data_IF_100406855020
#
_entry.id   IF_100406855020
#
_cell.length_a   1.000
_cell.length_b   1.000
_cell.length_c   1.000
_cell.angle_alpha   90.00
_cell.angle_beta   90.00
_cell.angle_gamma   90.00
#
_symmetry.space_group_name_H-M   'P 1'
#
loop_
_entity.id
_entity.type
_entity.pdbx_description
1 polymer ?
#
# COMPACT_ATOMS: atom_id res chain seq x y z
N UNK A 1 17.48 -15.47 -3.75
CA UNK A 1 16.23 -15.45 -3.76
C UNK A 1 15.66 -14.52 -3.32
N UNK A 2 15.69 -14.29 -2.15
CA UNK A 2 14.64 -13.51 -0.81
C UNK A 2 15.04 -12.01 -1.99
N UNK A 3 15.91 -11.08 -2.33
CA UNK A 3 16.10 -9.98 -2.87
C UNK A 3 15.26 -9.77 -4.03
N UNK A 4 15.09 -10.71 -5.12
CA UNK A 4 14.17 -10.70 -6.44
C UNK A 4 12.96 -10.57 -5.56
N UNK A 5 12.78 -11.96 -4.95
CA UNK A 5 10.85 -11.38 -4.55
C UNK A 5 10.45 -10.66 -4.13
N UNK A 6 11.40 -9.46 -3.25
CA UNK A 6 10.89 -8.33 -2.17
C UNK A 6 10.61 -7.13 -3.78
N UNK A 7 11.96 -7.43 -3.83
CA UNK A 7 11.88 -6.41 -5.45
C UNK A 7 11.01 -6.26 -6.43
N UNK A 8 10.68 -7.31 -7.16
CA UNK A 8 8.97 -7.97 -7.52
C UNK A 8 8.13 -7.75 -7.12
N UNK A 9 8.01 -7.65 -5.73
CA UNK A 9 6.52 -7.46 -4.83
C UNK A 9 6.46 -6.18 -5.09
N UNK A 10 7.13 -5.13 -4.18
CA UNK A 10 7.16 -4.31 -4.25
C UNK A 10 7.08 -3.34 -6.01
N UNK A 11 7.20 -3.71 -7.17
CA UNK A 11 6.82 -3.28 -8.39
C UNK A 11 5.78 -3.78 -8.89
N UNK A 12 5.21 -5.18 -8.13
CA UNK A 12 3.50 -5.30 -8.64
C UNK A 12 3.09 -4.24 -7.58
N UNK A 13 2.80 -3.72 -6.48
CA UNK A 13 2.38 -3.33 -5.62
C UNK A 13 2.45 -2.13 -6.18
N UNK A 14 3.80 -1.29 -6.78
CA UNK A 14 3.70 0.14 -7.48
C UNK A 14 3.00 0.27 -8.65
N UNK A 15 2.93 -1.08 -9.61
CA UNK A 15 2.33 -1.06 -10.96
C UNK A 15 0.94 -0.96 -10.25
N UNK A 16 0.25 -1.92 -9.77
CA UNK A 16 -1.09 -1.65 -8.91
C UNK A 16 -1.68 -0.54 -8.81
N UNK A 17 -1.07 0.23 -7.62
CA UNK A 17 -1.19 1.54 -7.27
C UNK A 17 -1.03 2.48 -8.29
N UNK A 18 -0.50 2.96 -9.35
CA UNK A 18 -0.82 3.32 -10.54
C UNK A 18 -1.25 3.24 -11.25
N UNK A 19 -1.70 1.75 -12.06
CA UNK A 19 -3.59 1.17 -12.52
C UNK A 19 -4.42 1.88 -11.58
N UNK A 20 -4.48 1.83 -10.18
CA UNK A 20 -6.28 2.11 -9.88
C UNK A 20 -5.73 3.55 -10.08
N UNK A 21 -5.09 4.40 -9.37
CA UNK A 21 -4.87 5.57 -9.64
C UNK A 21 -5.46 6.19 -10.99
N UNK A 22 -4.93 5.53 -11.97
CA UNK A 22 -5.36 6.09 -12.91
C UNK A 22 -6.81 5.84 -13.72
N UNK A 23 -7.64 4.65 -12.83
CA UNK A 23 -8.66 3.89 -13.27
C UNK A 23 -9.76 4.92 -12.29
N UNK A 24 -9.53 5.51 -11.00
CA UNK A 24 -10.06 6.00 -10.03
C UNK A 24 -10.08 7.31 -11.31
N UNK A 25 -8.81 8.08 -11.71
CA UNK A 25 -8.91 9.98 -12.26
C UNK A 25 -9.80 9.38 -13.80
N UNK A 26 -10.15 8.26 -14.49
CA UNK A 26 -11.12 8.08 -15.26
C UNK A 26 -12.42 8.34 -14.86
N UNK A 27 -12.73 7.51 -13.74
CA UNK A 27 -14.22 7.65 -13.51
C UNK A 27 -14.78 6.51 -13.41
N UNK A 28 -13.96 5.09 -13.72
CA UNK A 28 -14.58 3.77 -13.94
C UNK A 28 -14.72 3.14 -12.84
N UNK A 29 -16.38 2.97 -12.71
CA UNK A 29 -17.40 2.20 -11.57
C UNK A 29 -16.19 1.07 -10.42
N UNK A 30 -15.48 0.36 -11.39
CA UNK A 30 -15.02 -0.80 -10.88
C UNK A 30 -13.32 -0.72 -10.17
N UNK A 31 -12.76 1.06 -10.54
CA UNK A 31 -11.79 1.36 -10.32
C UNK A 31 -11.45 1.30 -8.65
N UNK A 32 -12.74 1.65 -7.71
CA UNK A 32 -12.79 1.23 -6.27
C UNK A 32 -12.24 0.10 -5.87
N UNK A 33 -12.80 -1.07 -6.60
CA UNK A 33 -11.98 -2.82 -6.36
C UNK A 33 -11.05 -2.42 -6.80
N UNK A 34 -10.34 -1.81 -7.54
CA UNK A 34 -9.16 -1.96 -8.42
C UNK A 34 -8.28 -1.26 -6.68
N UNK A 35 -8.86 -0.53 -6.42
CA UNK A 35 -8.38 0.80 -5.70
C UNK A 35 -8.03 -0.09 -3.71
N UNK A 36 -8.95 -0.53 -3.81
CA UNK A 36 -8.74 -1.82 -2.38
C UNK A 36 -8.21 -2.62 -2.60
N UNK A 37 -7.87 -3.08 -3.40
CA UNK A 37 -6.71 -4.22 -3.85
C UNK A 37 -5.42 -3.79 -3.74
N UNK A 38 -5.46 -2.56 -4.55
CA UNK A 38 -3.95 -2.17 -4.58
C UNK A 38 -3.44 -1.60 -2.69
N UNK A 39 -4.77 -0.92 -2.37
CA UNK A 39 -3.94 -0.13 -0.89
C UNK A 39 -3.88 -1.48 -0.08
N UNK A 40 -4.66 -2.68 0.03
CA UNK A 40 -4.83 -3.76 0.81
C UNK A 40 -3.08 -4.68 0.73
N UNK A 41 -2.79 -4.33 -0.49
CA UNK A 41 -1.06 -5.10 -0.42
C UNK A 41 -0.17 -3.64 -0.14
N UNK A 42 -0.62 -2.39 -0.26
CA UNK A 42 0.46 -1.40 0.52
C UNK A 42 -0.03 -1.94 2.07
N UNK A 43 -0.71 -1.67 2.40
CA UNK A 43 -1.19 -1.86 4.19
C UNK A 43 -0.66 -3.67 4.76
N UNK A 44 -0.61 -4.49 3.94
CA UNK A 44 0.45 -6.00 3.94
C UNK A 44 1.99 -5.27 3.79
N UNK A 45 2.31 -4.91 3.28
CA UNK A 45 3.74 -4.47 2.62
C UNK A 45 4.59 -3.73 4.01
N UNK A 46 3.62 -2.49 4.36
CA UNK A 46 3.88 -0.95 5.32
C UNK A 46 4.17 -1.73 6.47
N UNK A 47 3.51 -3.02 7.15
CA UNK A 47 3.04 -4.00 8.47
C UNK A 47 4.18 -4.48 8.75
N UNK A 48 4.31 -5.36 7.29
CA UNK A 48 5.48 -6.45 7.15
C UNK A 48 7.17 -5.80 7.46
N UNK A 49 6.92 -4.37 6.32
CA UNK A 49 8.37 -3.82 6.81
C UNK A 49 8.53 -2.76 8.07
N UNK A 50 7.48 -2.25 8.86
CA UNK A 50 7.24 -1.93 9.81
C UNK A 50 7.59 -2.87 11.26
N UNK A 51 7.58 -4.01 11.27
CA UNK A 51 8.05 -5.14 12.00
C UNK A 51 9.42 -5.11 11.83
N UNK A 52 10.13 -5.50 10.91
CA UNK A 52 11.41 -5.88 10.30
C UNK A 52 12.30 -4.45 11.09
N UNK A 53 12.18 -3.18 10.86
CA UNK A 53 12.84 -2.19 11.40
C UNK A 53 12.52 -1.53 12.54
N UNK A 54 11.26 -1.85 13.23
CA UNK A 54 10.94 -1.97 14.56
C UNK A 54 11.84 -2.70 15.22
N UNK A 55 12.10 -3.86 15.42
CA UNK A 55 13.60 -4.88 15.55
C UNK A 55 14.80 -4.33 15.37
N UNK A 56 15.00 -3.82 14.29
CA UNK A 56 16.71 -2.95 14.23
C UNK A 56 16.34 -1.81 14.97
N UNK A 57 15.28 -1.49 15.59
CA UNK A 57 15.13 -0.21 16.44
C UNK A 57 15.25 1.07 15.37
N UNK A 58 14.99 0.96 14.38
CA UNK A 58 14.89 2.29 13.39
C UNK A 58 13.87 2.76 13.22
N UNK A 59 13.36 3.28 14.62
CA UNK A 59 12.25 4.50 14.49
C UNK A 59 11.69 5.14 13.65
N UNK A 60 12.86 6.09 13.07
CA UNK A 60 12.41 7.17 12.16
C UNK A 60 11.41 6.55 11.36
N UNK A 61 11.80 5.03 10.62
CA UNK A 61 11.74 4.37 9.37
C UNK A 61 9.90 3.49 9.34
N UNK A 62 10.00 3.51 10.93
CA UNK A 62 8.60 2.92 11.61
C UNK A 62 7.84 3.69 11.96
N UNK A 63 8.15 5.00 12.32
CA UNK A 63 7.01 5.77 11.86
C UNK A 63 6.47 6.50 10.51
N UNK A 64 7.20 6.33 9.57
CA UNK A 64 7.33 6.83 8.00
C UNK A 64 5.76 5.61 7.90
N UNK A 65 6.12 4.32 7.47
CA UNK A 65 5.21 3.24 7.59
C UNK A 65 3.53 3.24 8.21
N UNK A 66 4.04 3.91 9.51
CA UNK A 66 3.06 4.37 10.19
C UNK A 66 1.75 5.19 9.40
N UNK A 67 2.35 6.10 9.13
CA UNK A 67 1.93 7.42 8.54
C UNK A 67 1.34 6.71 7.32
N UNK A 68 1.96 5.82 6.39
CA UNK A 68 1.05 5.27 5.59
C UNK A 68 0.55 4.62 5.40
N UNK A 69 0.12 3.91 6.51
CA UNK A 69 -0.56 2.65 7.44
C UNK A 69 -1.77 3.17 6.78
N UNK A 70 -1.76 4.80 8.11
CA UNK A 70 -2.59 5.53 8.47
C UNK A 70 -3.59 6.12 7.45
N UNK A 71 -2.95 6.58 6.59
CA UNK A 71 -3.17 7.34 5.49
C UNK A 71 -3.75 6.20 4.38
N UNK A 72 -3.55 4.85 3.83
CA UNK A 72 -4.12 3.94 3.14
C UNK A 72 -5.26 3.37 4.15
N UNK A 73 -4.99 3.41 5.56
CA UNK A 73 -6.48 2.56 5.70
C UNK A 73 -7.82 4.13 5.96
N UNK A 74 -7.34 5.06 6.28
CA UNK A 74 -8.60 5.80 6.18
C UNK A 74 -8.88 5.99 4.80
N UNK A 75 -8.38 6.10 3.68
CA UNK A 75 -8.66 6.36 1.97
C UNK A 75 -9.19 5.13 1.79
N UNK A 76 -9.19 3.78 2.37
CA UNK A 76 -9.39 2.53 2.01
C UNK A 76 -11.22 2.91 2.40
N UNK A 77 -11.16 3.22 3.40
CA UNK A 77 -12.55 3.62 4.19
C UNK A 77 -13.29 4.64 3.61
N UNK A 78 -12.94 5.47 3.21
CA UNK A 78 -13.71 6.73 2.32
C UNK A 78 -14.10 6.04 1.48
N UNK A 79 -13.29 5.23 0.60
CA UNK A 79 -13.56 4.61 -0.56
C UNK A 79 -14.80 3.44 -0.47
N UNK A 80 -14.85 3.16 0.86
CA UNK A 80 -16.08 2.13 0.87
C UNK A 80 -17.59 2.98 1.14
N UNK A 81 -17.58 4.31 1.24
CA UNK A 81 -18.39 5.22 1.41
C UNK A 81 -18.93 6.13 0.00
N UNK A 82 -17.83 5.89 -0.71
CA UNK A 82 -17.90 6.03 -2.39
C UNK A 82 -18.88 5.53 -3.15
#
# INVERSE_FOLDING_TARGET
MAIVFHITSEFIIGILSLLSGILLLIGLSWALYFFNLAMGLVIYAVVNSAGYYGQKKQWPIVIMFGLILITSVSLVILNLFL
#
